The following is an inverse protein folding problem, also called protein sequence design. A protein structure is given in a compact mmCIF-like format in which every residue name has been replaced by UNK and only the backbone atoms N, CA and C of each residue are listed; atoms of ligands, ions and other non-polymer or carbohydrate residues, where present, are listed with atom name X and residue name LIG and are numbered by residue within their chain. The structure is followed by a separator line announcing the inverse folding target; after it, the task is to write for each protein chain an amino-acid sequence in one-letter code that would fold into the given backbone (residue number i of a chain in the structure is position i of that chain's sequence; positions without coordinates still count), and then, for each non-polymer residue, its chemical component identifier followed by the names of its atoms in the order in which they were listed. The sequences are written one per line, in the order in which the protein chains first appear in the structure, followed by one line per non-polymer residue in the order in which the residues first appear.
data_IF_879454474210
#
_entry.id   IF_879454474210
#
_cell.length_a   1.000
_cell.length_b   1.000
_cell.length_c   1.000
_cell.angle_alpha   90.00
_cell.angle_beta   90.00
_cell.angle_gamma   90.00
#
_symmetry.space_group_name_H-M   'P 1'
#
loop_
_entity.id
_entity.type
_entity.pdbx_description
1 polymer ?
#
# COMPACT_ATOMS: atom_id res chain seq x y z
N UNK A 1 -22.42 12.06 -13.44
CA UNK A 1 -22.06 12.56 -11.72
C UNK A 1 -23.17 11.81 -10.92
N UNK A 2 -23.94 11.13 -11.21
CA UNK A 2 -24.54 9.77 -10.34
C UNK A 2 -25.19 8.63 -11.18
N UNK A 3 -25.33 7.33 -10.07
CA UNK A 3 -25.97 6.16 -11.61
C UNK A 3 -26.39 6.58 -12.39
N UNK A 4 -27.81 7.05 -12.57
CA UNK A 4 -28.60 7.49 -13.14
C UNK A 4 -28.14 8.27 -14.72
N UNK A 5 -26.89 8.77 -14.41
CA UNK A 5 -26.24 10.04 -15.44
C UNK A 5 -25.38 8.59 -16.03
N UNK A 6 -24.26 7.47 -15.65
CA UNK A 6 -24.31 6.58 -16.68
C UNK A 6 -24.58 6.08 -17.21
N UNK A 7 -26.45 5.56 -16.51
CA UNK A 7 -27.22 4.43 -17.36
C UNK A 7 -27.64 4.97 -18.58
N UNK A 8 -28.03 6.58 -18.28
CA UNK A 8 -28.53 7.16 -20.14
C UNK A 8 -26.80 6.85 -21.15
N UNK A 9 -25.75 7.73 -20.76
CA UNK A 9 -24.30 7.33 -20.79
C UNK A 9 -24.54 6.18 -22.14
N UNK A 10 -24.39 5.08 -20.69
CA UNK A 10 -24.98 3.34 -21.58
C UNK A 10 -25.07 3.32 -22.37
N UNK A 11 -26.72 3.57 -22.48
CA UNK A 11 -27.50 3.31 -23.29
C UNK A 11 -27.76 3.64 -24.26
N UNK A 12 -27.09 4.83 -25.10
CA UNK A 12 -26.53 5.86 -26.28
C UNK A 12 -25.34 5.07 -26.40
N UNK A 13 -24.35 4.77 -25.89
CA UNK A 13 -22.75 4.52 -26.11
C UNK A 13 -22.38 3.12 -26.90
N UNK A 14 -23.22 1.99 -26.08
CA UNK A 14 -22.71 0.52 -26.26
C UNK A 14 -21.28 0.35 -25.72
N UNK A 15 -20.78 0.80 -24.94
CA UNK A 15 -19.35 1.06 -25.15
C UNK A 15 -19.12 0.19 -23.37
N UNK A 16 -18.57 -0.73 -24.05
CA UNK A 16 -18.09 -2.07 -22.30
C UNK A 16 -16.87 -1.13 -21.66
N UNK A 17 -16.14 -0.39 -22.21
CA UNK A 17 -15.69 0.17 -21.19
C UNK A 17 -15.36 1.04 -20.18
N UNK A 18 -16.73 1.76 -20.56
CA UNK A 18 -18.06 2.32 -19.35
C UNK A 18 -18.31 1.15 -18.18
N UNK A 19 -18.70 0.38 -18.66
CA UNK A 19 -19.75 -0.96 -17.82
C UNK A 19 -18.04 -1.47 -16.34
N UNK A 20 -17.08 -1.32 -17.29
CA UNK A 20 -15.66 -2.11 -15.78
C UNK A 20 -15.27 -1.36 -15.51
N UNK A 21 -15.23 0.22 -15.67
CA UNK A 21 -14.46 1.16 -14.76
C UNK A 21 -16.07 1.27 -13.73
N UNK A 22 -17.29 1.48 -14.06
CA UNK A 22 -18.32 1.61 -13.45
C UNK A 22 -18.44 0.10 -12.63
N UNK A 23 -17.91 -0.85 -13.14
CA UNK A 23 -18.28 -1.81 -12.21
C UNK A 23 -16.94 -2.19 -10.58
N UNK A 24 -15.92 -1.95 -10.75
CA UNK A 24 -15.01 -1.00 -9.83
C UNK A 24 -15.92 -0.37 -9.15
N UNK A 25 -15.80 0.44 -9.68
CA UNK A 25 -16.85 1.83 -8.82
C UNK A 25 -17.73 1.75 -8.36
N UNK A 26 -18.67 0.96 -8.25
CA UNK A 26 -19.84 0.89 -7.62
C UNK A 26 -19.89 -1.30 -7.80
N UNK A 27 -19.47 -1.51 -6.60
CA UNK A 27 -19.58 -3.15 -6.50
C UNK A 27 -20.85 -3.16 -5.77
N UNK A 28 -21.16 -4.84 -5.75
CA UNK A 28 -22.84 -4.93 -5.88
C UNK A 28 -23.80 -4.42 -6.10
N UNK A 29 -23.38 -3.42 -7.63
CA UNK A 29 -24.72 -2.58 -8.11
C UNK A 29 -25.88 -3.97 -8.46
N UNK A 30 -27.13 -4.13 -7.80
CA UNK A 30 -27.86 -5.15 -8.46
C UNK A 30 -28.64 -4.62 -9.60
N UNK A 31 -28.07 -3.41 -10.42
CA UNK A 31 -28.32 -3.55 -11.68
C UNK A 31 -27.96 -3.74 -12.86
N UNK A 32 -25.95 -3.68 -12.00
CA UNK A 32 -25.10 -4.15 -13.07
C UNK A 32 -25.04 -5.96 -13.26
N UNK A 33 -25.57 -6.07 -12.22
CA UNK A 33 -25.76 -7.99 -12.19
C UNK A 33 -27.20 -8.40 -13.02
N UNK A 34 -28.58 -7.76 -12.95
CA UNK A 34 -28.87 -7.30 -13.86
C UNK A 34 -28.87 -7.97 -15.02
N UNK A 35 -28.21 -6.67 -15.25
CA UNK A 35 -28.10 -6.37 -16.83
C UNK A 35 -27.05 -7.42 -17.46
N UNK A 36 -25.79 -7.93 -16.63
CA UNK A 36 -24.96 -9.20 -16.97
C UNK A 36 -25.70 -10.42 -17.79
N UNK A 37 -26.89 -10.41 -16.86
CA UNK A 37 -27.60 -11.42 -16.68
C UNK A 37 -28.80 -11.26 -17.86
N UNK A 38 -29.14 -10.21 -18.63
CA UNK A 38 -30.23 -10.02 -19.63
C UNK A 38 -28.97 -9.59 -21.43
N UNK A 39 -28.14 -8.97 -20.96
CA UNK A 39 -27.46 -8.97 -22.18
C UNK A 39 -26.09 -9.68 -22.37
N UNK A 40 -25.78 -10.25 -23.79
CA UNK A 40 -24.87 -11.12 -23.93
C UNK A 40 -23.80 -10.60 -24.19
N UNK A 41 -22.80 -10.19 -22.86
CA UNK A 41 -21.40 -9.92 -22.88
C UNK A 41 -20.15 -10.45 -23.34
N UNK A 42 -19.35 -10.44 -23.75
CA UNK A 42 -17.94 -11.42 -24.36
C UNK A 42 -17.47 -11.81 -22.70
N UNK A 43 -17.05 -13.00 -22.48
CA UNK A 43 -16.62 -13.53 -21.54
C UNK A 43 -16.08 -12.81 -20.17
N UNK A 44 -14.59 -11.97 -20.40
CA UNK A 44 -13.93 -11.36 -19.70
C UNK A 44 -14.73 -10.24 -19.47
N UNK A 45 -15.31 -9.35 -19.91
CA UNK A 45 -16.56 -8.07 -19.65
C UNK A 45 -17.82 -8.83 -18.29
N UNK A 46 -17.79 -9.82 -18.59
CA UNK A 46 -18.84 -10.84 -17.83
C UNK A 46 -17.95 -11.47 -16.34
N UNK A 47 -16.81 -11.64 -16.46
CA UNK A 47 -16.04 -12.49 -15.66
C UNK A 47 -15.81 -11.29 -14.58
N UNK A 48 -15.88 -10.14 -15.47
CA UNK A 48 -15.21 -8.72 -14.48
C UNK A 48 -16.03 -8.06 -13.48
N UNK A 49 -17.32 -8.14 -14.32
CA UNK A 49 -18.67 -7.66 -13.24
C UNK A 49 -18.96 -9.05 -12.11
N UNK A 50 -19.06 -9.87 -12.44
CA UNK A 50 -19.10 -10.69 -11.72
C UNK A 50 -17.98 -10.97 -10.28
N UNK A 51 -16.75 -10.80 -10.75
CA UNK A 51 -15.72 -10.76 -10.01
C UNK A 51 -15.49 -9.47 -9.01
N UNK A 52 -15.71 -8.67 -9.40
CA UNK A 52 -16.14 -7.45 -8.67
C UNK A 52 -17.59 -7.19 -8.00
N UNK A 53 -18.45 -8.21 -8.46
CA UNK A 53 -19.61 -8.01 -6.91
C UNK A 53 -18.86 -9.34 -6.30
N UNK A 54 -18.04 -9.87 -6.01
CA UNK A 54 -17.73 -11.30 -5.07
C UNK A 54 -18.89 -12.49 -5.45
N UNK A 55 -18.86 -12.46 -6.63
CA UNK A 55 -19.70 -13.68 -7.36
C UNK A 55 -18.59 -14.29 -7.54
N UNK A 56 -17.52 -15.40 -7.24
CA UNK A 56 -16.60 -16.20 -7.74
C UNK A 56 -17.26 -17.35 -8.11
N UNK A 57 -18.10 -17.81 -7.40
CA UNK A 57 -18.41 -19.16 -7.80
C UNK A 57 -19.94 -18.50 -9.22
N UNK A 58 -20.05 -17.69 -9.35
CA UNK A 58 -20.58 -17.96 -10.99
C UNK A 58 -19.57 -17.11 -12.21
N UNK A 59 -18.48 -16.51 -11.83
CA UNK A 59 -17.22 -16.73 -12.40
C UNK A 59 -16.71 -17.76 -12.93
N UNK A 60 -17.00 -18.58 -12.11
CA UNK A 60 -16.55 -20.59 -12.29
C UNK A 60 -17.22 -20.75 -13.26
N UNK A 61 -18.83 -20.68 -12.73
CA UNK A 61 -19.70 -21.63 -13.65
C UNK A 61 -20.12 -20.98 -14.86
N UNK A 62 -20.04 -19.79 -14.93
CA UNK A 62 -20.57 -18.79 -16.56
C UNK A 62 -19.17 -18.21 -17.24
N UNK A 63 -18.07 -18.52 -17.11
CA UNK A 63 -16.89 -17.96 -17.63
C UNK A 63 -16.24 -18.39 -18.21
N UNK A 64 -15.60 -18.77 -19.63
CA UNK A 64 -14.91 -19.75 -20.49
C UNK A 64 -13.51 -19.16 -19.56
N UNK A 65 -13.22 -19.89 -19.21
CA UNK A 65 -11.60 -19.73 -18.99
C UNK A 65 -10.69 -19.08 -19.40
N UNK A 66 -10.05 -19.09 -21.03
CA UNK A 66 -9.10 -18.83 -21.70
C UNK A 66 -9.61 -17.61 -22.00
N UNK A 67 -11.05 -16.76 -22.08
CA UNK A 67 -11.51 -15.68 -22.34
C UNK A 67 -10.78 -14.68 -20.96
N UNK A 68 -11.13 -15.80 -19.70
CA UNK A 68 -10.99 -14.22 -18.76
C UNK A 68 -9.52 -14.97 -17.68
N UNK A 69 -8.92 -15.67 -17.85
CA UNK A 69 -7.91 -16.42 -16.97
C UNK A 69 -7.80 -15.96 -15.96
N UNK A 70 -7.03 -14.67 -15.47
CA UNK A 70 -6.86 -13.99 -14.12
C UNK A 70 -7.86 -13.85 -13.35
N UNK A 71 -9.10 -13.63 -14.16
CA UNK A 71 -10.48 -13.76 -12.80
C UNK A 71 -10.90 -14.90 -12.65
N UNK A 72 -10.85 -15.62 -13.89
CA UNK A 72 -11.32 -17.34 -13.54
C UNK A 72 -10.54 -17.91 -12.26
N UNK A 73 -9.22 -17.99 -12.45
CA UNK A 73 -8.09 -18.14 -11.47
C UNK A 73 -8.14 -18.03 -10.42
N UNK A 74 -8.36 -17.04 -10.45
CA UNK A 74 -8.17 -15.93 -8.80
C UNK A 74 -9.89 -16.15 -8.12
N UNK A 75 -10.55 -16.28 -9.30
CA UNK A 75 -11.67 -16.57 -8.50
C UNK A 75 -12.30 -17.96 -7.55
N UNK A 76 -11.11 -18.90 -8.48
CA UNK A 76 -10.72 -20.45 -7.57
C UNK A 76 -10.17 -20.71 -6.28
N UNK A 77 -8.70 -19.51 -6.94
CA UNK A 77 -8.45 -19.37 -5.47
C UNK A 77 -9.12 -18.53 -4.27
N UNK A 78 -10.18 -17.93 -4.42
CA UNK A 78 -11.48 -17.30 -3.48
C UNK A 78 -11.94 -18.05 -3.02
N UNK A 79 -12.40 -19.22 -3.80
CA UNK A 79 -13.20 -20.30 -3.37
C UNK A 79 -12.36 -21.57 -2.54
N UNK A 80 -11.22 -21.52 -3.08
CA UNK A 80 -10.45 -22.26 -1.87
C UNK A 80 -10.19 -23.62 -3.15
N UNK A 81 -10.10 -23.30 -4.30
CA UNK A 81 -10.30 -24.44 -5.72
C UNK A 81 -8.90 -24.04 -5.59
N UNK A 82 -8.11 -24.32 -4.92
CA UNK A 82 -6.17 -24.19 -5.67
C UNK A 82 -6.20 -25.79 -6.52
N UNK A 83 -6.91 -26.91 -6.46
CA UNK A 83 -6.22 -28.30 -7.78
C UNK A 83 -6.69 -27.59 -8.74
N UNK A 84 -8.24 -27.45 -8.99
CA UNK A 84 -8.45 -26.73 -10.51
C UNK A 84 -7.72 -25.61 -10.69
N UNK A 85 -7.42 -24.46 -10.07
CA UNK A 85 -6.68 -23.33 -10.18
C UNK A 85 -5.33 -23.89 -10.84
N UNK A 86 -4.77 -24.82 -10.12
CA UNK A 86 -3.21 -25.02 -10.82
C UNK A 86 -3.71 -26.12 -11.81
N UNK A 87 -4.48 -26.85 -12.09
CA UNK A 87 -4.87 -27.21 -13.39
C UNK A 87 -4.55 -26.13 -14.29
N UNK A 88 -5.80 -25.15 -14.58
CA UNK A 88 -5.84 -24.35 -15.64
C UNK A 88 -4.76 -23.20 -15.55
N UNK A 89 -3.70 -22.97 -14.48
CA UNK A 89 -2.72 -22.30 -14.62
C UNK A 89 -1.72 -23.33 -15.42
N UNK A 90 -1.60 -24.31 -15.92
CA UNK A 90 -0.61 -25.77 -16.08
C UNK A 90 -0.97 -26.01 -17.39
N UNK A 91 -2.04 -25.69 -18.19
CA UNK A 91 -2.91 -25.83 -18.92
C UNK A 91 -3.16 -24.21 -19.78
N UNK A 92 -3.11 -23.66 -19.65
CA UNK A 92 -2.63 -22.23 -19.95
C UNK A 92 -1.51 -21.28 -19.19
N UNK A 93 -0.44 -22.30 -19.90
CA UNK A 93 1.29 -21.68 -19.62
C UNK A 93 1.43 -20.43 -20.47
N UNK A 94 0.45 -19.53 -20.68
CA UNK A 94 0.84 -18.63 -22.28
C UNK A 94 1.65 -17.66 -21.84
N UNK A 95 2.76 -17.51 -22.72
CA UNK A 95 3.66 -16.45 -22.96
C UNK A 95 2.99 -14.78 -23.16
N UNK A 96 1.73 -15.09 -23.63
CA UNK A 96 0.67 -14.12 -24.38
C UNK A 96 0.22 -12.96 -23.14
N UNK A 97 0.35 -14.00 -21.76
CA UNK A 97 -0.44 -13.25 -21.40
C UNK A 97 0.65 -12.41 -20.23
N UNK A 98 0.78 -11.10 -21.05
CA UNK A 98 1.40 -10.16 -19.95
C UNK A 98 0.83 -9.61 -18.99
N UNK A 99 0.02 -9.91 -17.81
CA UNK A 99 0.12 -9.34 -16.40
C UNK A 99 0.42 -9.95 -15.45
N UNK A 100 1.24 -9.24 -14.76
CA UNK A 100 2.15 -10.35 -13.73
C UNK A 100 1.29 -10.66 -12.23
N UNK A 101 -0.18 -9.98 -12.60
CA UNK A 101 -1.33 -10.77 -11.78
C UNK A 101 -1.27 -11.91 -12.16
N UNK A 102 -1.41 -12.28 -13.10
CA UNK A 102 -1.90 -13.70 -13.44
C UNK A 102 -0.63 -14.79 -12.94
N UNK A 103 0.59 -14.22 -12.95
CA UNK A 103 1.75 -15.20 -13.37
C UNK A 103 2.10 -15.37 -11.68
N UNK A 104 1.59 -14.41 -10.91
CA UNK A 104 1.62 -14.11 -9.35
C UNK A 104 0.64 -15.11 -8.85
N UNK A 105 -0.68 -15.17 -9.28
CA UNK A 105 -2.01 -16.05 -8.73
C UNK A 105 -1.80 -17.76 -9.48
N UNK A 106 -1.20 -17.89 -10.52
CA UNK A 106 -0.67 -19.03 -10.86
C UNK A 106 0.27 -19.49 -9.94
N UNK A 107 1.46 -19.34 -9.35
CA UNK A 107 2.32 -19.43 -8.76
C UNK A 107 2.00 -19.65 -7.73
N UNK A 108 1.04 -18.93 -6.82
CA UNK A 108 0.27 -18.81 -5.15
C UNK A 108 -0.42 -20.53 -5.19
N UNK A 109 -1.07 -20.50 -6.43
CA UNK A 109 -2.40 -21.82 -6.70
C UNK A 109 -1.33 -23.30 -6.90
N UNK A 110 0.04 -22.94 -7.33
CA UNK A 110 0.74 -24.01 -8.12
C UNK A 110 1.31 -24.88 -6.32
N UNK A 111 1.74 -23.45 -5.62
CA UNK A 111 2.29 -23.86 -4.53
C UNK A 111 1.21 -24.59 -3.37
N UNK A 112 0.15 -24.00 -3.39
CA UNK A 112 -0.76 -24.68 -2.17
C UNK A 112 -1.42 -26.09 -2.56
N UNK A 113 -1.18 -26.49 -3.95
CA UNK A 113 -0.91 -27.97 -4.38
C UNK A 113 0.24 -28.50 -4.56
N UNK A 114 1.31 -28.16 -3.65
CA UNK A 114 2.52 -28.25 -3.78
C UNK A 114 3.65 -28.71 -4.97
N UNK A 115 3.13 -28.09 -5.81
CA UNK A 115 3.82 -27.94 -7.53
C UNK A 115 4.83 -26.47 -7.39
N UNK A 116 5.77 -26.94 -6.57
CA UNK A 116 6.75 -25.74 -6.28
C UNK A 116 7.59 -25.54 -7.36
N UNK A 117 7.75 -26.54 -8.31
CA UNK A 117 8.55 -26.51 -9.63
C UNK A 117 8.02 -25.88 -10.59
N UNK A 118 6.23 -26.06 -11.06
CA UNK A 118 5.97 -25.14 -12.10
C UNK A 118 5.59 -24.00 -11.23
N UNK A 119 5.22 -23.72 -10.02
CA UNK A 119 5.30 -22.16 -9.64
C UNK A 119 6.32 -21.40 -9.91
N UNK A 120 7.61 -21.85 -9.63
CA UNK A 120 8.64 -21.08 -10.37
C UNK A 120 9.32 -21.01 -11.69
N UNK A 121 8.65 -21.58 -12.47
CA UNK A 121 8.76 -21.74 -14.04
C UNK A 121 8.09 -20.87 -14.53
N UNK A 122 6.73 -20.49 -13.75
CA UNK A 122 5.54 -19.20 -14.34
C UNK A 122 6.37 -17.92 -13.88
N UNK A 123 7.16 -18.00 -12.81
CA UNK A 123 7.91 -17.12 -12.07
C UNK A 123 9.06 -16.30 -13.19
N UNK A 124 9.60 -17.52 -13.90
CA UNK A 124 10.84 -17.30 -14.94
C UNK A 124 10.82 -16.86 -15.57
N UNK A 125 9.26 -17.25 -16.37
CA UNK A 125 8.62 -16.61 -17.54
C UNK A 125 8.33 -15.49 -17.39
N UNK A 126 7.86 -14.40 -16.15
CA UNK A 126 7.97 -13.37 -16.05
C UNK A 126 8.63 -12.30 -16.48
N UNK A 127 10.30 -12.98 -15.76
CA UNK A 127 11.25 -12.49 -15.63
C UNK A 127 11.97 -11.41 -16.39
N UNK A 128 11.68 -12.20 -18.18
CA UNK A 128 12.02 -11.39 -19.45
C UNK A 128 11.41 -10.42 -19.42
N UNK A 129 10.13 -10.35 -18.83
CA UNK A 129 9.13 -8.77 -18.99
C UNK A 129 9.33 -7.86 -17.66
N UNK A 130 9.18 -8.55 -16.42
CA UNK A 130 8.93 -8.17 -15.34
C UNK A 130 9.92 -8.64 -14.36
N UNK A 131 11.43 -8.40 -14.21
CA UNK A 131 12.18 -9.08 -13.16
C UNK A 131 12.18 -8.55 -11.77
N UNK A 132 11.42 -7.59 -11.60
CA UNK A 132 11.41 -6.81 -10.27
C UNK A 132 10.27 -7.48 -9.09
N UNK A 133 9.12 -7.74 -10.81
CA UNK A 133 7.94 -8.25 -9.66
C UNK A 133 8.45 -9.80 -9.81
N UNK A 134 8.74 -10.67 -10.76
CA UNK A 134 9.43 -12.16 -10.72
C UNK A 134 9.86 -12.33 -9.18
N UNK A 135 11.29 -11.37 -8.84
CA UNK A 135 11.94 -12.30 -8.26
C UNK A 135 11.30 -11.57 -6.69
N UNK A 136 10.37 -10.91 -6.65
CA UNK A 136 9.62 -10.82 -5.49
C UNK A 136 8.77 -11.91 -5.06
N UNK A 137 8.33 -11.93 -5.77
CA UNK A 137 7.37 -13.63 -5.40
C UNK A 137 8.16 -14.55 -5.79
N UNK A 138 8.87 -14.23 -6.34
CA UNK A 138 10.14 -16.10 -6.13
C UNK A 138 10.84 -15.94 -4.52
N UNK A 139 10.79 -14.77 -4.37
CA UNK A 139 12.10 -14.55 -2.84
C UNK A 139 10.85 -15.42 -1.87
N UNK A 140 9.30 -14.43 -1.87
CA UNK A 140 8.48 -15.64 -1.22
C UNK A 140 8.03 -16.85 -0.93
N UNK A 141 8.00 -17.27 -2.31
CA UNK A 141 7.98 -18.92 -2.26
C UNK A 141 9.09 -19.54 -1.93
N UNK A 142 10.40 -19.16 -1.81
CA UNK A 142 11.82 -19.74 -1.66
C UNK A 142 11.67 -19.60 -0.41
N UNK A 143 11.51 -18.99 0.37
CA UNK A 143 11.36 -18.44 1.90
C UNK A 143 10.32 -19.59 2.42
N UNK A 144 9.34 -19.49 1.95
CA UNK A 144 7.81 -20.17 2.56
C UNK A 144 8.13 -21.83 2.10
N UNK A 145 8.45 -22.16 1.29
CA UNK A 145 9.09 -23.41 0.86
C UNK A 145 10.22 -24.41 1.22
N UNK A 146 10.88 -23.14 1.65
CA UNK A 146 12.36 -23.53 1.74
C UNK A 146 13.29 -24.03 1.01
N UNK A 147 12.68 -24.07 -0.47
CA UNK A 147 13.12 -24.12 -1.55
C UNK A 147 14.23 -23.46 -2.12
N UNK A 148 15.54 -22.91 -2.18
CA UNK A 148 16.20 -21.98 -2.18
C UNK A 148 17.14 -22.09 -3.54
N UNK A 149 17.33 -23.46 -4.05
CA UNK A 149 18.34 -23.68 -4.57
C UNK A 149 17.47 -23.65 -6.10
N UNK A 150 16.03 -23.58 -6.35
CA UNK A 150 15.35 -23.64 -7.44
C UNK A 150 15.15 -21.55 -7.90
N UNK A 151 15.35 -20.78 -6.80
CA UNK A 151 15.33 -19.64 -6.80
C UNK A 151 17.01 -18.84 -7.82
N UNK A 152 17.62 -19.67 -6.87
CA UNK A 152 19.20 -18.87 -7.28
C UNK A 152 19.33 -19.72 -8.95
N UNK A 153 19.07 -20.84 -9.12
CA UNK A 153 18.75 -21.22 -10.61
C UNK A 153 18.10 -20.58 -11.60
N UNK A 154 17.10 -20.15 -11.29
CA UNK A 154 16.50 -19.44 -12.16
C UNK A 154 16.43 -17.59 -12.15
N UNK A 155 16.84 -16.74 -11.11
CA UNK A 155 17.37 -15.56 -11.05
C UNK A 155 19.07 -15.45 -10.69
N UNK A 156 19.60 -15.33 -11.98
CA UNK A 156 20.73 -15.01 -12.03
C UNK A 156 21.31 -13.45 -11.46
N UNK A 157 22.41 -13.35 -11.44
CA UNK A 157 22.77 -12.04 -11.11
C UNK A 157 22.86 -10.71 -11.98
N UNK A 158 22.34 -9.90 -11.56
CA UNK A 158 22.04 -8.36 -12.63
C UNK A 158 22.05 -7.62 -11.56
N UNK A 159 22.42 -6.03 -12.32
CA UNK A 159 22.10 -4.96 -11.37
C UNK A 159 20.92 -4.48 -11.15
N UNK A 160 20.19 -5.08 -11.38
CA UNK A 160 18.98 -4.44 -10.64
C UNK A 160 18.95 -4.67 -9.25
N UNK A 161 18.87 -3.53 -7.95
CA UNK A 161 18.94 -3.05 -7.17
C UNK A 161 17.53 -4.43 -6.15
N UNK A 162 16.47 -4.12 -6.75
CA UNK A 162 14.95 -4.95 -5.64
C UNK A 162 16.06 -6.57 -5.97
N UNK A 163 16.73 -7.29 -7.60
CA UNK A 163 17.20 -8.69 -7.51
C UNK A 163 17.74 -8.73 -6.29
N UNK A 164 18.68 -7.88 -6.96
CA UNK A 164 20.10 -8.35 -5.32
C UNK A 164 19.29 -8.04 -4.29
N UNK A 165 18.38 -7.15 -3.60
CA UNK A 165 17.85 -7.31 -2.02
C UNK A 165 17.25 -8.23 -1.82
N UNK A 166 16.38 -9.13 -3.30
CA UNK A 166 15.58 -10.19 -3.06
C UNK A 166 17.02 -11.29 -2.66
N UNK A 167 17.55 -11.36 -3.54
CA UNK A 167 18.70 -12.11 -3.34
C UNK A 167 19.28 -12.92 -1.63
N UNK A 168 19.50 -11.22 -1.55
CA UNK A 168 20.21 -11.09 -0.27
C UNK A 168 19.18 -11.66 1.40
N UNK A 169 18.43 -11.33 0.91
CA UNK A 169 16.98 -11.71 2.04
C UNK A 169 16.87 -13.34 1.89
N UNK A 170 17.62 -14.04 0.86
CA UNK A 170 17.45 -15.23 0.28
C UNK A 170 18.68 -15.95 1.35
N UNK A 171 19.75 -15.39 1.02
CA UNK A 171 20.73 -15.78 1.68
C UNK A 171 20.91 -15.81 2.99
N UNK A 172 20.18 -14.66 3.66
CA UNK A 172 19.84 -14.33 5.04
C UNK A 172 19.34 -15.48 5.74
N UNK A 173 17.63 -15.73 5.31
CA UNK A 173 16.80 -16.70 5.36
C UNK A 173 17.64 -18.13 5.19
N UNK A 174 18.63 -18.56 4.27
CA UNK A 174 19.87 -19.92 4.86
C UNK A 174 21.22 -19.44 5.51
N UNK A 175 21.25 -18.36 6.37
CA UNK A 175 21.84 -18.59 7.07
C UNK A 175 23.01 -17.97 6.81
N UNK A 176 23.26 -17.86 5.39
CA UNK A 176 24.24 -17.75 4.01
C UNK A 176 24.80 -16.07 4.38
N UNK A 177 25.04 -15.64 5.90
CA UNK A 177 25.14 -14.40 5.52
C UNK A 177 26.30 -13.65 5.49
N UNK A 178 26.93 -14.29 5.14
CA UNK A 178 28.36 -14.00 4.11
C UNK A 178 28.22 -13.50 3.16
N UNK A 179 27.08 -14.71 2.40
CA UNK A 179 26.94 -14.21 0.53
C UNK A 179 25.55 -12.74 1.24
N UNK A 180 25.07 -13.13 1.58
CA UNK A 180 23.73 -11.59 2.28
C UNK A 180 24.55 -10.14 2.17
N UNK A 181 25.57 -10.55 2.95
CA UNK A 181 26.33 -9.11 3.25
C UNK A 181 26.37 -8.89 1.71
N UNK A 182 27.94 -9.55 1.06
CA UNK A 182 28.51 -9.68 0.02
C UNK A 182 27.39 -9.17 -0.92
N UNK A 183 26.45 -9.70 -1.04
CA UNK A 183 25.20 -9.18 -1.72
C UNK A 183 24.42 -7.51 -1.88
N UNK A 184 24.45 -7.27 -0.20
CA UNK A 184 23.57 -6.39 -0.15
C UNK A 184 24.87 -4.39 -0.38
N UNK A 185 26.34 -5.69 -0.38
CA UNK A 185 27.17 -4.47 -0.64
C UNK A 185 27.47 -3.82 -2.27
N UNK A 186 27.09 -5.20 -3.32
CA UNK A 186 26.58 -4.59 -4.64
C UNK A 186 25.51 -3.43 -5.03
N UNK A 187 24.44 -3.44 -3.80
CA UNK A 187 23.57 -2.58 -4.18
C UNK A 187 23.83 -1.12 -4.05
N UNK A 188 24.53 -0.55 -3.01
CA UNK A 188 25.60 0.23 -2.72
C UNK A 188 26.13 0.69 -3.86
N UNK A 189 26.54 -0.40 -4.62
CA UNK A 189 27.53 0.01 -6.01
C UNK A 189 26.90 0.05 -7.18
N UNK A 190 25.39 -0.12 -7.16
CA UNK A 190 24.74 0.02 -8.61
C UNK A 190 23.67 1.01 -8.58
N UNK A 191 23.52 1.76 -7.17
CA UNK A 191 21.92 2.34 -7.23
C UNK A 191 22.15 4.13 -6.21
N UNK A 192 22.06 5.18 -6.75
CA UNK A 192 22.10 5.81 -5.80
C UNK A 192 20.60 6.76 -5.07
N UNK A 193 19.88 5.52 -5.38
CA UNK A 193 18.20 5.73 -4.73
C UNK A 193 18.37 5.88 -3.83
N UNK A 194 17.79 6.82 -3.06
CA UNK A 194 17.73 6.98 -1.35
C UNK A 194 17.05 5.44 -0.24
N UNK A 195 15.70 4.91 -1.11
CA UNK A 195 15.17 4.08 -0.47
C UNK A 195 16.24 2.85 -0.06
N UNK A 196 16.56 2.39 -1.90
CA UNK A 196 17.66 1.41 -1.86
C UNK A 196 18.66 1.24 -1.48
N UNK A 197 19.09 2.33 -1.25
CA UNK A 197 20.39 2.59 -0.17
C UNK A 197 19.97 2.58 1.69
N UNK A 198 19.16 3.05 2.02
CA UNK A 198 18.59 2.96 3.41
C UNK A 198 18.67 1.14 3.62
N UNK A 199 17.69 0.77 2.82
CA UNK A 199 17.26 -0.45 3.13
C UNK A 199 18.43 -1.70 3.40
N UNK A 200 19.44 -1.90 2.23
CA UNK A 200 20.94 -2.17 2.07
C UNK A 200 21.23 -1.78 3.46
N UNK A 201 21.42 -0.86 4.06
CA UNK A 201 22.57 -0.05 4.93
C UNK A 201 21.76 -0.71 6.36
N UNK A 202 20.62 -0.44 6.22
CA UNK A 202 19.84 -1.12 7.85
C UNK A 202 19.92 -2.60 8.05
N UNK A 203 19.87 -3.52 6.57
CA UNK A 203 20.24 -5.05 6.21
C UNK A 203 21.75 -5.32 7.05
N UNK A 204 22.71 -4.51 6.30
CA UNK A 204 23.89 -4.77 6.96
C UNK A 204 24.12 -4.14 8.27
N UNK A 205 23.73 -3.42 8.63
CA UNK A 205 23.74 -3.03 10.06
C UNK A 205 23.50 -4.19 11.12
N UNK A 206 21.74 -4.69 11.07
CA UNK A 206 21.07 -6.01 11.10
C UNK A 206 21.99 -7.38 11.20
N UNK A 207 23.12 -7.38 10.39
CA UNK A 207 24.12 -8.52 9.67
C UNK A 207 25.46 -8.74 10.44
N UNK A 208 25.94 -7.02 10.87
CA UNK A 208 27.39 -6.90 11.09
C UNK A 208 27.94 -6.13 12.26
N UNK A 209 26.45 -4.97 12.83
CA UNK A 209 26.19 -4.19 13.89
C UNK A 209 27.36 -3.44 13.99
N UNK A 210 27.75 -2.92 12.48
CA UNK A 210 28.16 -1.59 11.90
C UNK A 210 27.59 -0.51 12.17
N UNK A 211 27.93 0.18 13.14
CA UNK A 211 26.82 1.20 13.71
C UNK A 211 27.28 2.50 12.06
N UNK A 212 28.20 2.47 11.56
CA UNK A 212 28.43 3.36 10.42
C UNK A 212 27.47 3.18 9.47
N UNK A 213 26.56 1.99 9.15
CA UNK A 213 25.69 2.03 8.57
C UNK A 213 24.33 2.57 9.36
N UNK A 214 24.10 3.05 10.10
CA UNK A 214 23.25 3.83 10.94
C UNK A 214 23.62 5.30 10.53
N UNK A 215 24.65 5.72 10.38
CA UNK A 215 24.93 7.06 10.24
C UNK A 215 24.83 7.10 9.03
N UNK A 216 24.90 6.51 7.97
CA UNK A 216 25.14 6.55 6.72
C UNK A 216 22.84 6.57 6.19
N UNK A 217 22.40 6.09 6.93
CA UNK A 217 20.78 5.71 6.70
C UNK A 217 19.81 7.18 7.44
N UNK A 218 20.61 7.58 8.77
CA UNK A 218 20.48 8.93 8.85
C UNK A 218 20.49 10.01 7.96
N UNK A 219 21.81 9.77 7.38
CA UNK A 219 22.24 10.91 6.28
C UNK A 219 21.17 11.19 4.68
N UNK A 220 21.27 9.60 4.52
CA UNK A 220 20.08 9.45 3.06
C UNK A 220 18.89 10.11 3.24
N UNK A 221 18.23 9.73 4.51
CA UNK A 221 16.93 9.25 4.63
C UNK A 221 16.32 9.90 6.23
N UNK A 222 16.41 11.06 6.69
CA UNK A 222 16.37 11.19 8.32
C UNK A 222 15.29 11.05 8.55
N UNK A 223 14.06 10.42 7.77
CA UNK A 223 12.90 10.88 8.13
C UNK A 223 12.21 9.48 7.52
N UNK A 224 13.03 8.37 6.95
CA UNK A 224 12.70 7.64 6.18
C UNK A 224 12.19 6.11 7.14
N UNK A 225 11.68 5.37 6.68
CA UNK A 225 11.43 4.04 7.46
C UNK A 225 11.97 3.34 8.29
N UNK A 226 13.56 2.93 7.32
CA UNK A 226 14.65 2.37 8.31
C UNK A 226 15.72 3.18 8.84
N UNK A 227 15.30 5.10 8.98
CA UNK A 227 16.10 5.42 9.78
C UNK A 227 15.47 5.52 11.28
N UNK A 228 14.25 5.63 11.79
CA UNK A 228 13.13 5.90 12.26
C UNK A 228 13.09 4.36 13.18
N UNK A 229 12.79 3.04 12.47
CA UNK A 229 12.81 2.14 13.10
C UNK A 229 14.21 2.15 13.83
N UNK A 230 15.46 2.32 13.81
CA UNK A 230 16.61 2.13 14.33
C UNK A 230 16.69 2.96 15.75
N UNK A 231 15.59 4.07 15.87
CA UNK A 231 15.44 5.14 16.71
C UNK A 231 16.63 6.28 16.41
N UNK A 232 16.58 6.18 15.18
CA UNK A 232 17.26 7.39 15.03
C UNK A 232 16.29 8.90 13.98
N UNK A 233 16.04 9.78 14.75
CA UNK A 233 15.23 10.58 15.20
C UNK A 233 15.79 11.99 14.08
N UNK A 234 14.96 12.88 13.20
CA UNK A 234 16.13 14.42 13.29
C UNK A 234 16.16 15.54 14.21
N UNK A 235 17.22 15.50 14.04
CA UNK A 235 17.23 16.51 15.35
C UNK A 235 16.11 18.24 15.57
N UNK A 236 15.48 17.93 16.31
CA UNK A 236 14.40 18.95 16.16
C UNK A 236 14.93 20.47 17.11
N UNK A 237 14.89 21.43 16.13
CA UNK A 237 15.19 23.27 16.71
C UNK A 237 14.13 24.02 16.87
N UNK A 238 13.73 24.63 18.21
CA UNK A 238 12.39 25.35 18.04
C UNK A 238 12.82 26.79 17.69
N UNK A 239 13.12 26.98 16.27
CA UNK A 239 12.62 28.25 15.57
C UNK A 239 12.06 28.24 14.38
N UNK A 240 11.49 28.93 14.32
CA UNK A 240 9.96 29.93 13.24
C UNK A 240 11.22 30.36 12.33
N UNK A 241 11.16 29.40 11.03
CA UNK A 241 11.81 29.67 9.77
C UNK A 241 11.27 30.51 8.43
N UNK A 242 9.87 30.76 8.80
CA UNK A 242 9.30 31.50 7.85
C UNK A 242 8.88 33.00 8.50
N UNK A 243 8.83 33.76 7.67
CA UNK A 243 8.73 35.53 7.62
C UNK A 243 7.45 35.78 7.47
N UNK A 244 6.26 35.60 8.07
CA UNK A 244 4.76 36.34 7.50
C UNK A 244 5.12 37.20 6.76
N UNK A 245 5.78 38.19 6.34
CA UNK A 245 6.01 39.49 5.97
C UNK A 245 6.07 39.10 4.38
N UNK A 246 6.46 37.96 3.94
CA UNK A 246 6.92 37.50 2.63
C UNK A 246 5.34 36.52 2.09
N UNK A 247 4.38 36.17 2.62
CA UNK A 247 3.91 35.44 2.47
C UNK A 247 2.53 36.15 1.37
N UNK A 248 2.51 37.59 1.39
CA UNK A 248 2.23 38.55 0.18
C UNK A 248 2.49 38.17 -1.18
N UNK A 249 3.60 37.85 -1.16
CA UNK A 249 4.56 37.42 -2.54
C UNK A 249 4.43 36.30 -3.30
N UNK A 250 3.39 35.53 -2.39
CA UNK A 250 2.96 33.13 -2.76
C UNK A 250 1.58 33.53 -2.52
N UNK A 251 1.00 34.87 -2.89
CA UNK A 251 -0.84 34.45 -2.81
C UNK A 251 -1.17 33.35 -3.68
N UNK A 252 -0.50 34.29 -5.32
CA UNK A 252 -0.73 33.44 -6.42
C UNK A 252 -1.44 31.85 -6.75
N UNK A 253 0.30 31.51 -6.44
CA UNK A 253 0.23 29.71 -6.03
C UNK A 253 -1.04 29.15 -4.84
N UNK A 254 -1.31 29.84 -4.39
CA UNK A 254 -2.07 29.18 -3.20
C UNK A 254 -3.43 29.19 -3.90
N UNK A 255 -3.58 30.38 -4.33
CA UNK A 255 -5.12 30.64 -5.37
C UNK A 255 -5.60 29.58 -6.17
N UNK A 256 -4.10 29.49 -7.40
CA UNK A 256 -4.35 28.47 -8.10
C UNK A 256 -4.58 27.09 -7.23
N UNK A 257 -4.01 26.30 -6.12
CA UNK A 257 -4.45 25.29 -5.53
C UNK A 257 -5.72 25.60 -4.72
N UNK A 258 -6.34 26.46 -4.54
CA UNK A 258 -8.04 26.63 -4.35
C UNK A 258 -9.12 26.86 -5.07
N UNK A 259 -8.46 26.91 -6.56
CA UNK A 259 -9.16 26.60 -7.72
C UNK A 259 -8.87 25.49 -8.58
N UNK A 260 -8.28 24.40 -7.48
CA UNK A 260 -7.83 23.07 -8.66
C UNK A 260 -6.83 23.20 -10.00
N UNK A 261 -6.31 24.12 -9.91
CA UNK A 261 -5.21 24.53 -11.29
C UNK A 261 -3.80 24.31 -10.54
N UNK A 262 -3.55 22.78 -10.27
CA UNK A 262 -2.62 22.19 -9.63
C UNK A 262 -1.18 22.33 -10.79
N UNK A 263 -1.55 21.73 -11.99
CA UNK A 263 -0.32 21.83 -12.75
C UNK A 263 0.61 23.59 -13.14
N UNK A 264 -0.54 24.43 -12.42
CA UNK A 264 -0.01 26.00 -12.56
C UNK A 264 0.74 25.71 -11.39
N UNK A 265 0.19 25.57 -10.21
CA UNK A 265 0.64 25.38 -9.20
C UNK A 265 2.50 25.49 -9.03
N UNK A 266 2.26 24.14 -9.62
CA UNK A 266 4.00 23.59 -9.47
C UNK A 266 4.81 24.46 -10.50
N UNK A 267 4.38 24.99 -11.17
CA UNK A 267 5.08 26.20 -11.90
C UNK A 267 6.13 27.25 -11.29
N UNK A 268 5.05 27.61 -10.14
CA UNK A 268 5.89 28.62 -8.84
C UNK A 268 6.43 27.95 -8.16
N UNK A 269 6.33 26.80 -7.67
CA UNK A 269 7.35 26.29 -6.62
C UNK A 269 8.64 26.18 -6.91
N UNK A 270 9.46 26.74 -5.81
CA UNK A 270 10.82 26.79 -5.68
C UNK A 270 11.61 26.62 -4.40
N UNK A 271 12.82 26.51 -4.44
CA UNK A 271 13.15 25.80 -2.94
C UNK A 271 12.93 27.03 -2.22
N UNK A 272 12.76 28.32 -2.51
CA UNK A 272 13.03 29.54 -1.19
C UNK A 272 11.78 29.61 -0.96
N UNK A 273 10.26 29.47 -1.66
CA UNK A 273 9.35 29.60 -1.16
C UNK A 273 8.43 28.30 -0.83
N UNK A 274 8.94 27.44 -0.86
CA UNK A 274 8.31 25.74 -1.12
C UNK A 274 7.79 25.90 0.72
N UNK A 275 8.93 25.66 1.76
CA UNK A 275 7.77 26.03 2.97
C UNK A 275 6.99 27.33 3.30
N UNK A 276 6.89 28.13 3.17
CA UNK A 276 5.95 29.45 3.02
C UNK A 276 5.11 28.90 2.22
N UNK A 277 4.71 28.00 1.45
CA UNK A 277 3.58 27.48 0.30
C UNK A 277 3.16 26.41 1.70
N UNK A 278 4.12 25.65 2.09
CA UNK A 278 3.77 24.29 2.81
C UNK A 278 2.98 24.97 4.25
N UNK A 279 3.55 26.00 4.54
CA UNK A 279 2.47 26.47 5.64
C UNK A 279 1.29 27.37 5.32
N UNK A 280 0.77 28.00 4.18
CA UNK A 280 -0.27 28.46 3.78
C UNK A 280 -1.06 27.58 2.92
N UNK A 281 -0.73 26.31 2.71
CA UNK A 281 -1.26 25.17 2.28
C UNK A 281 -1.79 24.19 3.47
N UNK A 282 -0.99 24.64 4.53
CA UNK A 282 -1.53 24.10 5.54
C UNK A 282 -2.51 24.82 6.61
N UNK A 283 -2.94 25.78 6.32
CA UNK A 283 -3.38 26.99 7.09
C UNK A 283 -5.08 26.69 6.46
N UNK A 284 -5.20 26.52 4.90
CA UNK A 284 -6.51 27.08 4.05
C UNK A 284 -6.88 24.65 4.35
N UNK A 285 -6.10 23.84 4.72
CA UNK A 285 -6.26 22.58 4.66
C UNK A 285 -6.45 21.80 3.48
N UNK A 286 -5.35 22.19 2.72
CA UNK A 286 -4.66 21.29 1.42
C UNK A 286 -3.55 20.84 1.82
N UNK A 287 -3.90 19.47 2.63
CA UNK A 287 -3.10 19.10 3.57
C UNK A 287 -2.00 18.09 2.51
N UNK A 288 -2.44 17.13 1.54
CA UNK A 288 -2.22 16.65 0.99
C UNK A 288 -0.42 17.40 0.23
N UNK A 289 -0.71 18.29 -0.85
CA UNK A 289 0.62 19.17 -0.80
C UNK A 289 0.91 19.73 0.22
N UNK A 290 0.80 20.41 1.51
CA UNK A 290 1.58 20.80 2.68
C UNK A 290 2.50 19.76 3.12
N UNK A 291 1.62 18.51 2.90
CA UNK A 291 2.57 17.47 3.55
C UNK A 291 3.82 17.06 2.58
N UNK A 292 3.64 16.75 1.69
CA UNK A 292 4.50 16.73 0.28
C UNK A 292 5.68 17.80 0.53
N UNK A 293 4.84 18.94 0.27
CA UNK A 293 6.23 20.18 0.56
C UNK A 293 7.04 20.20 1.81
N UNK A 294 6.59 19.69 2.57
CA UNK A 294 7.42 19.77 4.16
C UNK A 294 8.18 18.64 4.23
N UNK A 295 7.30 17.22 4.09
CA UNK A 295 8.58 16.17 4.05
C UNK A 295 9.59 16.00 3.77
N UNK A 296 9.54 17.01 2.31
CA UNK A 296 10.75 17.17 0.67
C UNK A 296 11.73 17.91 1.71
N UNK A 297 11.57 18.86 2.75
CA UNK A 297 12.31 19.79 3.51
C UNK A 297 12.84 19.42 4.95
N UNK A 298 12.57 18.35 4.83
CA UNK A 298 13.00 17.63 6.72
C UNK A 298 14.40 16.93 5.79
N UNK A 299 15.76 17.69 7.17
CA UNK A 299 17.12 17.07 7.22
C UNK A 299 17.15 16.50 8.53
N UNK A 300 18.43 16.52 8.42
CA UNK A 300 19.42 16.04 9.69
C UNK A 300 18.70 16.66 10.98
N UNK A 301 18.68 18.12 10.46
CA UNK A 301 18.30 19.22 11.85
C UNK A 301 17.21 19.66 11.17
N UNK A 302 15.81 19.41 11.79
CA UNK A 302 15.03 19.76 11.05
C UNK A 302 14.05 20.87 12.02
N UNK A 303 13.67 22.03 11.84
CA UNK A 303 12.52 23.42 12.43
C UNK A 303 11.69 22.58 12.69
N UNK A 304 11.02 23.04 14.08
CA UNK A 304 9.83 21.94 14.45
C UNK A 304 8.47 22.31 13.54
N UNK A 305 8.44 23.98 13.04
CA UNK A 305 7.36 23.85 12.28
C UNK A 305 7.39 23.13 10.90
N UNK A 306 8.32 22.68 10.44
CA UNK A 306 8.84 21.92 9.50
C UNK A 306 7.97 20.58 9.79
N UNK A 307 8.39 20.24 10.91
CA UNK A 307 7.64 18.63 11.48
C UNK A 307 6.21 18.69 11.54
N UNK A 308 5.88 20.05 12.19
CA UNK A 308 4.76 20.18 12.20
C UNK A 308 3.64 20.05 10.90
N UNK A 309 4.32 20.53 10.11
CA UNK A 309 3.62 20.77 8.51
C UNK A 309 3.39 19.70 7.79
N UNK A 310 4.26 18.47 8.08
CA UNK A 310 4.86 17.38 7.52
C UNK A 310 4.01 16.13 8.01
N UNK A 311 3.37 16.59 9.71
CA UNK A 311 3.04 15.56 10.25
C UNK A 311 1.87 16.33 11.25
N UNK A 312 0.50 16.89 10.51
CA UNK A 312 -0.28 17.95 10.99
C UNK A 312 -1.22 17.05 11.75
N UNK A 313 -1.92 17.62 12.47
CA UNK A 313 -3.37 17.04 13.67
C UNK A 313 -4.73 17.98 13.83
N UNK A 314 -4.86 18.19 12.29
CA UNK A 314 -6.11 18.19 12.45
C UNK A 314 -7.21 17.57 12.92
N UNK A 315 -8.93 18.20 12.79
CA UNK A 315 -9.69 17.35 13.61
C UNK A 315 -9.20 16.71 14.93
N UNK A 316 -8.43 17.12 15.67
CA UNK A 316 -8.15 16.72 16.98
C UNK A 316 -9.04 16.51 18.23
N UNK A 317 -10.43 16.94 18.23
CA UNK A 317 -11.38 16.62 19.07
C UNK A 317 -12.25 15.61 18.30
N UNK A 318 -12.29 15.26 17.13
CA UNK A 318 -13.03 14.00 16.60
C UNK A 318 -11.89 12.65 16.77
N UNK A 319 -10.55 12.70 16.37
CA UNK A 319 -9.22 12.29 16.45
C UNK A 319 -9.60 11.32 17.54
N UNK A 320 -9.68 12.38 18.88
CA UNK A 320 -9.18 12.25 20.76
C UNK A 320 -10.75 11.39 20.96
N UNK A 321 -11.53 11.58 19.86
CA UNK A 321 -12.89 10.93 20.52
C UNK A 321 -12.77 9.46 19.82
N UNK A 322 -12.74 9.66 19.09
CA UNK A 322 -11.83 8.24 17.90
C UNK A 322 -11.33 6.75 18.61
N UNK A 323 -10.30 7.66 19.17
CA UNK A 323 -9.33 6.69 20.23
C UNK A 323 -10.04 6.47 21.57
N UNK A 324 -10.83 7.36 22.05
CA UNK A 324 -11.17 7.29 23.48
C UNK A 324 -12.03 6.00 23.17
N UNK A 325 -13.21 5.84 22.11
CA UNK A 325 -13.82 5.01 22.19
C UNK A 325 -13.72 3.54 21.88
N UNK A 326 -12.49 3.44 20.82
CA UNK A 326 -11.65 2.45 20.07
C UNK A 326 -10.82 1.59 21.30
N UNK A 327 -10.37 2.72 21.62
CA UNK A 327 -9.07 2.21 22.72
C UNK A 327 -7.72 2.48 21.73
N UNK A 328 -7.70 2.76 20.55
CA UNK A 328 -6.37 2.97 19.79
C UNK A 328 -5.78 4.40 20.09
N UNK A 329 -4.71 4.17 19.80
CA UNK A 329 -3.77 5.69 20.62
C UNK A 329 -4.43 6.74 19.58
N UNK A 330 -4.24 7.43 20.02
CA UNK A 330 -4.74 8.88 18.64
C UNK A 330 -3.60 9.51 17.58
N UNK A 331 -1.92 8.90 17.85
CA UNK A 331 -1.33 8.87 17.32
C UNK A 331 -0.84 8.04 16.24
N UNK A 332 -1.68 6.87 16.03
CA UNK A 332 -1.82 5.69 15.57
C UNK A 332 -2.95 5.81 14.56
N UNK A 333 -3.94 6.65 14.92
CA UNK A 333 -5.13 7.05 13.97
C UNK A 333 -4.74 8.22 13.15
N UNK A 334 -3.83 8.89 13.42
CA UNK A 334 -3.63 10.16 12.51
C UNK A 334 -2.62 9.28 11.70
N UNK A 335 -1.77 8.57 12.03
CA UNK A 335 -0.89 7.91 10.99
C UNK A 335 -1.24 7.03 10.44
N UNK A 336 -2.42 6.87 10.45
CA UNK A 336 -3.46 5.49 9.08
C UNK A 336 -4.30 6.32 8.69
N UNK A 337 -4.49 7.53 9.34
CA UNK A 337 -5.38 8.60 8.23
C UNK A 337 -4.34 9.42 6.84
N UNK A 338 -3.24 9.81 7.85
CA UNK A 338 -2.30 10.22 7.15
C UNK A 338 -1.94 9.72 5.55
N UNK A 339 -1.82 8.12 5.64
CA UNK A 339 -1.23 7.60 4.46
C UNK A 339 -2.64 7.10 3.95
N UNK A 340 -4.31 6.96 4.37
CA UNK A 340 -4.93 6.86 3.63
C UNK A 340 -5.24 8.35 3.05
N UNK A 341 -5.48 8.89 3.60
CA UNK A 341 -6.41 9.94 2.79
C UNK A 341 -5.53 11.60 2.84
N UNK A 342 -4.32 11.64 3.33
CA UNK A 342 -4.31 12.73 3.62
C UNK A 342 -4.95 14.02 4.03
N UNK A 343 -5.69 13.51 4.99
CA UNK A 343 -6.75 14.13 5.68
C UNK A 343 -7.66 15.01 4.75
N UNK A 344 -8.21 14.53 3.94
CA UNK A 344 -9.21 14.82 2.71
C UNK A 344 -10.45 14.32 3.10
N UNK A 345 -11.21 14.64 3.61
CA UNK A 345 -12.56 14.07 4.42
C UNK A 345 -13.69 13.38 3.44
N UNK A 346 -13.53 14.41 1.97
CA UNK A 346 -14.09 13.92 0.59
C UNK A 346 -13.71 12.55 0.04
N UNK A 347 -12.22 12.01 0.36
CA UNK A 347 -11.39 11.36 -0.77
C UNK A 347 -12.34 10.10 -0.90
N UNK A 348 -12.20 9.41 -2.50
CA UNK A 348 -12.63 8.19 -2.94
C UNK A 348 -11.67 7.87 -3.77
N UNK A 349 -11.10 6.38 -3.17
CA UNK A 349 -10.17 5.44 -3.89
C UNK A 349 -10.65 5.18 -5.33
N UNK A 350 -9.55 4.89 -5.67
CA UNK A 350 -10.53 3.70 -6.90
C UNK A 350 -11.45 2.67 -7.06
N UNK A 351 -10.72 2.06 -6.20
CA UNK A 351 -11.58 0.76 -5.12
C UNK A 351 -12.97 0.74 -4.47
N UNK A 352 -13.19 2.36 -4.03
CA UNK A 352 -14.61 2.71 -3.76
C UNK A 352 -14.67 3.24 -2.14
N UNK A 353 -13.01 3.22 -1.73
CA UNK A 353 -13.01 3.35 0.07
C UNK A 353 -13.68 5.05 0.13
N UNK A 354 -13.76 5.35 0.95
CA UNK A 354 -14.63 6.32 1.39
C UNK A 354 -14.04 6.76 2.50
N UNK A 355 -14.13 8.33 2.14
CA UNK A 355 -13.88 9.51 3.35
C UNK A 355 -12.64 9.90 3.96
N UNK A 356 -12.07 9.80 4.90
CA UNK A 356 -10.95 10.72 5.49
C UNK A 356 -9.76 9.29 6.43
N UNK A 357 -10.97 8.00 6.63
CA UNK A 357 -10.55 7.10 6.99
C UNK A 357 -10.00 5.90 5.86
N UNK A 358 -10.73 6.34 4.82
CA UNK A 358 -10.52 5.21 3.37
C UNK A 358 -11.32 4.02 4.10
N UNK A 359 -12.76 3.83 4.08
CA UNK A 359 -13.58 2.64 4.65
C UNK A 359 -14.13 2.26 3.37
N UNK A 360 -14.04 0.84 2.87
CA UNK A 360 -15.07 0.47 2.16
C UNK A 360 -16.36 0.54 2.23
N UNK A 361 -17.25 0.68 0.92
CA UNK A 361 -18.76 0.61 1.32
C UNK A 361 -19.18 -0.53 2.22
N UNK A 362 -18.68 -1.59 2.06
CA UNK A 362 -19.39 -2.75 2.76
C UNK A 362 -19.06 -2.59 3.86
N UNK A 363 -17.79 -2.68 4.84
CA UNK A 363 -17.44 -2.23 6.08
C UNK A 363 -18.03 -1.64 6.58
N UNK A 364 -17.66 -0.05 5.96
CA UNK A 364 -18.63 1.41 6.27
C UNK A 364 -20.36 0.91 6.72
N UNK A 365 -21.22 0.35 6.21
CA UNK A 365 -21.97 0.05 6.09
C UNK A 365 -22.53 -0.90 7.59
N UNK A 366 -21.33 -2.18 7.43
CA UNK A 366 -21.90 -2.56 8.82
C UNK A 366 -21.73 -2.07 10.23
N UNK A 367 -20.33 -1.52 9.79
CA UNK A 367 -20.47 -0.49 11.27
C UNK A 367 -20.90 0.37 11.61
N UNK A 368 -21.99 1.21 10.94
CA UNK A 368 -22.97 1.72 10.76
C UNK A 368 -23.48 1.53 11.76
N UNK A 369 -24.46 0.23 11.42
CA UNK A 369 -25.51 -0.48 12.11
C UNK A 369 -24.68 -0.70 13.25
N UNK A 370 -23.34 -1.45 13.46
CA UNK A 370 -22.93 -1.71 14.53
C UNK A 370 -23.25 -1.14 15.68
N UNK A 371 -22.46 0.15 15.43
CA UNK A 371 -22.18 1.44 15.96
C UNK A 371 -23.56 2.71 15.96
N UNK A 372 -25.21 2.12 15.99
CA UNK A 372 -25.92 2.90 15.36
C UNK A 372 -25.82 4.17 15.24
N UNK A 373 -24.98 4.77 14.06
CA UNK A 373 -24.52 5.88 13.13
C UNK A 373 -25.30 6.09 12.18
N UNK A 374 -25.84 7.05 11.15
CA UNK A 374 -26.46 7.01 9.96
C UNK A 374 -25.34 6.92 9.03
N UNK A 375 -25.55 6.38 7.92
CA UNK A 375 -24.84 6.22 6.95
C UNK A 375 -24.17 7.80 6.26
N UNK A 376 -22.82 7.96 6.81
CA UNK A 376 -22.56 9.66 6.19
C UNK A 376 -21.28 9.59 5.86
N UNK A 377 -20.23 8.79 5.16
CA UNK A 377 -18.98 8.19 5.34
C UNK A 377 -18.29 9.64 4.93
N UNK A 378 -18.87 10.59 4.29
CA UNK A 378 -18.02 12.27 4.37
C UNK A 378 -18.00 12.68 5.54
N UNK A 379 -18.46 12.24 6.53
CA UNK A 379 -18.85 12.95 8.10
C UNK A 379 -17.32 12.66 8.59
N UNK A 380 -16.87 13.24 9.22
CA UNK A 380 -15.13 13.33 9.82
C UNK A 380 -15.27 12.50 10.84
N UNK A 381 -16.31 12.86 11.59
CA UNK A 381 -16.60 12.18 13.69
C UNK A 381 -17.09 11.02 13.03
N UNK A 382 -18.06 10.26 11.96
CA UNK A 382 -18.60 8.67 11.89
C UNK A 382 -17.32 8.02 10.84
N UNK A 383 -16.62 9.16 10.30
CA UNK A 383 -15.68 8.24 9.47
C UNK A 383 -14.17 7.57 10.40
N UNK A 384 -14.09 8.45 10.89
CA UNK A 384 -13.26 8.40 11.93
C UNK A 384 -13.68 7.02 13.22
N UNK A 385 -14.56 7.46 13.66
CA UNK A 385 -15.24 6.38 14.27
C UNK A 385 -15.24 4.92 13.80
N UNK A 386 -15.45 5.01 12.79
CA UNK A 386 -15.97 3.63 11.92
C UNK A 386 -14.84 3.04 11.52
N UNK A 387 -13.46 3.67 11.04
CA UNK A 387 -12.67 3.12 10.99
C UNK A 387 -11.99 2.74 11.89
N UNK A 388 -11.66 3.56 12.95
CA UNK A 388 -11.10 3.12 14.37
C UNK A 388 -11.72 2.18 14.85
N UNK A 389 -13.00 1.66 15.29
CA UNK A 389 -13.81 0.50 15.01
C UNK A 389 -13.64 -0.84 14.50
N UNK A 390 -13.44 -0.56 13.19
CA UNK A 390 -12.87 -1.18 12.14
C UNK A 390 -11.29 -2.04 12.59
N UNK A 391 -10.65 -0.88 12.40
CA UNK A 391 -8.92 -1.62 13.07
C UNK A 391 -9.08 -2.17 13.90
N UNK A 392 -9.32 -1.47 15.23
CA UNK A 392 -10.16 -2.48 16.06
C UNK A 392 -10.37 -3.69 16.40
N UNK A 393 -11.21 -4.16 15.15
CA UNK A 393 -11.67 -5.41 15.18
C UNK A 393 -10.23 -6.22 14.73
N UNK A 394 -9.98 -5.74 14.18
CA UNK A 394 -8.53 -6.32 13.43
C UNK A 394 -7.12 -6.57 14.46
N UNK A 395 -6.96 -5.45 14.82
CA UNK A 395 -6.15 -5.95 16.19
C UNK A 395 -6.33 -6.27 17.17
N UNK A 396 -7.91 -7.25 17.80
CA UNK A 396 -8.33 -8.08 18.40
C UNK A 396 -8.05 -9.19 17.91
N UNK A 397 -8.30 -9.42 16.50
CA UNK A 397 -8.01 -10.84 15.95
C UNK A 397 -6.51 -10.98 15.68
N UNK A 398 -5.37 -9.90 15.51
CA UNK A 398 -4.27 -10.23 15.29
C UNK A 398 -3.43 -10.29 16.49
N UNK A 399 -4.26 -10.31 18.21
CA UNK A 399 -3.57 -10.50 19.52
C UNK A 399 -2.64 -8.96 19.51
N UNK A 400 -3.56 -8.29 19.31
CA UNK A 400 -2.68 -6.66 19.32
C UNK A 400 -1.88 -6.56 18.53
N UNK A 401 -1.27 -7.20 18.01
CA UNK A 401 0.36 -6.92 17.20
C UNK A 401 -0.32 -5.90 15.75
N UNK A 402 0.06 -4.52 16.43
CA UNK A 402 -0.08 -3.05 15.46
C UNK A 402 1.02 -3.42 13.82
N UNK A 403 1.41 -3.70 14.05
CA UNK A 403 2.34 -4.07 12.76
C UNK A 403 1.50 -5.00 11.81
N UNK A 404 1.19 -6.35 12.45
CA UNK A 404 0.26 -7.00 11.38
C UNK A 404 -0.89 -6.44 10.97
N UNK A 405 -1.63 -5.82 12.17
CA UNK A 405 -3.05 -4.90 11.85
C UNK A 405 -3.12 -4.00 10.60
N UNK A 406 -2.09 -2.91 10.69
CA UNK A 406 -1.45 -2.03 9.41
C UNK A 406 -1.66 -2.80 8.60
N UNK A 407 -0.81 -4.36 8.08
CA UNK A 407 -0.98 -4.97 7.30
C UNK A 407 -2.17 -5.31 6.73
N UNK A 408 -3.51 -5.75 7.99
CA UNK A 408 -4.75 -6.18 7.34
C UNK A 408 -5.61 -4.99 7.27
N UNK A 409 -5.32 -3.95 7.45
CA UNK A 409 -6.30 -2.77 7.07
C UNK A 409 -5.64 -2.51 5.48
N UNK A 410 -4.59 -2.67 5.33
CA UNK A 410 -4.83 -2.21 3.68
C UNK A 410 -4.70 -3.79 2.96
N UNK A 411 -4.67 -4.61 3.44
CA UNK A 411 -4.79 -5.95 2.76
C UNK A 411 -5.89 -6.83 2.85
N UNK A 412 -6.38 -6.30 3.66
CA UNK A 412 -7.43 -7.43 4.77
C UNK A 412 -6.85 -8.43 5.71
N UNK A 413 -7.64 -9.14 6.59
CA UNK A 413 -7.12 -9.91 7.60
C UNK A 413 -6.85 -11.52 7.29
N UNK A 414 -7.87 -12.05 6.02
CA UNK A 414 -7.52 -13.06 5.35
C UNK A 414 -5.83 -13.46 4.30
N UNK A 415 -5.81 -12.07 3.77
CA UNK A 415 -4.04 -12.05 3.38
C UNK A 415 -2.89 -12.26 4.38
N UNK A 416 -3.11 -11.55 5.73
CA UNK A 416 -2.16 -11.59 6.69
C UNK A 416 -1.92 -12.90 6.82
N UNK A 417 -3.48 -13.72 7.51
CA UNK A 417 -3.63 -15.46 8.15
C UNK A 417 -3.20 -15.68 7.42
N UNK A 418 -3.04 -15.83 5.84
CA UNK A 418 -2.27 -17.01 4.47
C UNK A 418 -1.28 -16.49 4.97
N UNK A 419 -0.51 -15.62 5.26
CA UNK A 419 1.14 -15.34 5.24
C UNK A 419 1.38 -15.39 6.71
N UNK A 420 1.12 -15.30 7.74
CA UNK A 420 1.20 -16.27 8.79
C UNK A 420 1.55 -17.84 9.06
N UNK A 421 0.63 -17.82 8.15
CA UNK A 421 0.63 -20.01 7.93
C UNK A 421 1.82 -20.41 7.63
N UNK A 422 2.12 -19.41 6.69
CA UNK A 422 3.45 -20.24 5.57
C UNK A 422 4.94 -19.49 6.15
N UNK A 423 4.78 -18.03 6.45
CA UNK A 423 5.88 -17.44 6.97
C UNK A 423 6.36 -17.45 8.00
N UNK A 424 7.56 -17.50 8.75
CA UNK A 424 7.83 -17.24 10.27
C UNK A 424 7.95 -15.99 10.36
N UNK A 425 7.24 -15.75 11.44
CA UNK A 425 6.79 -14.10 12.16
C UNK A 425 8.17 -14.01 12.80
N UNK A 426 8.46 -14.98 13.61
CA UNK A 426 9.40 -14.66 14.25
C UNK A 426 10.90 -13.66 14.39
N UNK A 427 11.01 -13.98 12.83
CA UNK A 427 11.89 -12.41 12.38
C UNK A 427 11.23 -11.51 11.90
N UNK A 428 10.13 -10.56 12.16
CA UNK A 428 9.78 -9.84 11.99
C UNK A 428 9.97 -9.05 10.42
N UNK A 429 11.22 -8.67 11.00
CA UNK A 429 11.90 -7.58 9.65
C UNK A 429 11.96 -8.50 8.25
N UNK A 430 12.53 -9.80 8.02
CA UNK A 430 12.51 -10.79 7.60
C UNK A 430 10.83 -10.54 6.72
N UNK A 431 10.12 -11.24 7.77
CA UNK A 431 8.60 -11.24 7.41
C UNK A 431 7.54 -10.29 6.44
N UNK A 432 7.80 -8.38 7.09
CA UNK A 432 7.46 -7.57 6.31
C UNK A 432 8.35 -7.33 4.85
N UNK A 433 9.53 -7.87 5.18
CA UNK A 433 10.05 -7.53 3.66
C UNK A 433 9.88 -8.24 2.81
N UNK A 434 9.74 -9.35 2.89
CA UNK A 434 8.98 -10.76 1.95
C UNK A 434 7.28 -10.86 1.68
N UNK A 435 5.98 -10.25 2.46
CA UNK A 435 5.10 -9.77 1.87
C UNK A 435 5.28 -9.76 0.70
N UNK A 436 4.34 -10.69 -0.12
CA UNK A 436 4.50 -10.39 -1.54
C UNK A 436 3.53 -8.97 -2.23
N UNK A 437 2.57 -8.59 -1.38
CA UNK A 437 2.08 -7.13 -1.73
C UNK A 437 2.60 -6.09 -1.73
N UNK A 438 3.44 -5.79 -2.78
CA UNK A 438 3.89 -4.37 -3.02
C UNK A 438 3.33 -3.22 -2.37
N UNK A 439 1.85 -2.68 -2.77
CA UNK A 439 1.20 -2.25 -1.99
C UNK A 439 1.23 -1.98 -0.46
N UNK A 440 0.64 -2.96 -0.02
CA UNK A 440 1.34 -3.39 1.62
C UNK A 440 2.16 -3.40 2.42
N UNK A 441 3.86 -3.87 1.59
CA UNK A 441 4.60 -3.46 2.10
C UNK A 441 4.91 -1.80 2.31
N UNK A 442 4.77 -1.27 1.46
CA UNK A 442 4.82 0.25 1.32
C UNK A 442 3.69 0.93 2.60
N UNK A 443 2.54 0.40 2.46
CA UNK A 443 1.84 0.94 3.06
C UNK A 443 2.37 0.99 4.46
N UNK A 444 2.93 -0.32 5.20
CA UNK A 444 3.06 -0.73 6.36
C UNK A 444 4.10 0.00 6.76
N UNK A 445 5.22 0.37 5.93
CA UNK A 445 6.82 1.27 5.90
C UNK A 445 6.13 2.72 6.14
N UNK A 446 5.07 3.08 5.35
CA UNK A 446 4.86 4.61 5.37
C UNK A 446 3.90 4.85 7.11
N UNK A 447 3.10 4.04 7.13
CA UNK A 447 2.08 4.37 8.54
C UNK A 447 2.96 4.08 9.59
N UNK A 448 4.10 3.08 9.91
CA UNK A 448 5.16 2.77 11.30
C UNK A 448 5.90 3.86 11.42
N UNK A 449 5.94 4.64 9.63
CA UNK A 449 6.88 6.10 9.48
C UNK A 449 5.95 7.42 10.29
N UNK A 450 5.31 7.58 9.79
CA UNK A 450 4.13 9.13 10.90
C UNK A 450 3.78 8.11 11.79
N UNK A 451 3.60 6.83 12.35
CA UNK A 451 3.56 6.43 13.77
C UNK A 451 4.47 7.09 14.51
N UNK A 452 5.64 6.62 14.46
CA UNK A 452 6.49 6.53 14.84
C UNK A 452 6.93 8.51 14.92
N UNK A 453 6.48 9.00 13.78
CA UNK A 453 6.97 10.31 14.48
C UNK A 453 5.90 11.23 15.13
N UNK A 454 4.19 10.94 14.64
CA UNK A 454 3.07 11.25 15.79
C UNK A 454 3.72 10.73 17.08
N UNK A 455 3.87 9.52 17.71
CA UNK A 455 4.68 9.51 18.83
C UNK A 455 5.76 10.50 19.54
N UNK A 456 6.59 11.03 18.60
CA UNK A 456 7.40 11.60 19.25
C UNK A 456 7.11 13.28 18.84
N UNK A 457 5.89 13.61 18.46
CA UNK A 457 5.28 14.74 18.59
C UNK A 457 4.36 15.13 19.54
N UNK A 458 3.72 14.16 19.74
CA UNK A 458 2.85 14.28 20.97
C UNK A 458 3.67 13.81 22.21
N UNK A 459 4.82 13.05 22.40
CA UNK A 459 5.42 12.45 23.72
C UNK A 459 6.04 14.42 23.93
N UNK A 460 6.67 15.41 23.13
CA UNK A 460 6.81 16.47 23.65
C UNK A 460 5.78 17.61 23.40
N UNK A 461 4.49 17.35 23.54
CA UNK A 461 3.44 18.46 23.54
C UNK A 461 2.76 18.16 25.51
N UNK A 462 3.09 17.07 26.07
CA UNK A 462 2.84 17.18 27.93
C UNK A 462 4.48 17.24 28.04
#
# INVERSE_FOLDING_TARGET
YDQKSYEITFFALKDTSILFEFSKKFPSSKLLLNFVNKVNFGSLVKAQILYYNEKYKEVVETVEPESALYFYVDALSKLNNFQKAGEICKKYKTTNFRKADYFFECSLNLLEIGDTISAFEFLDSLYEYNPEIAVRHSSYIAISSKNYTLFFKTFKDTNIPEVQFRKALVYYAQKEYIRAISTLEKIIKITNDKFELSRAYYWLYKLTKNDDYLKKISKISPNGYYALITGFFPKIIDTTFYDESKFENYQKPIVLEILGFRSEFWKFLTNENKIYLAYMLNKIGSYDLAIELAESSISLITPKDILIMAYPTPYFEEFLNASAKSGIEIELLYAIVREESRFDKNAISSAGAMGIAQIMPEDFKRWSRKLNVPYKPFDIRINLLVGAMHFKEFLEKLNYDISLTICAYNAGINAVNNWLKILDYSDSDLFFEIIPYRETRNYYRRVMRSYIVYKFLFSRKT
#
